data_IF_754829086291
#
_entry.id   IF_754829086291
#
_cell.length_a   1.000
_cell.length_b   1.000
_cell.length_c   1.000
_cell.angle_alpha   90.00
_cell.angle_beta   90.00
_cell.angle_gamma   90.00
#
_symmetry.space_group_name_H-M   'P 1'
#
loop_
_entity.id
_entity.type
_entity.pdbx_description
1 polymer ?
#
# COMPACT_ATOMS: atom_id res chain seq x y z
N UNK A 1 42.41 5.31 60.76
CA UNK A 1 42.27 5.58 59.68
C UNK A 1 43.33 5.77 58.68
N UNK A 2 43.76 5.00 57.78
CA UNK A 2 45.04 5.10 56.99
C UNK A 2 44.66 5.11 55.97
N UNK A 3 43.81 6.31 55.00
CA UNK A 3 44.08 6.51 53.49
C UNK A 3 45.21 6.16 52.74
N UNK A 4 44.96 4.83 51.71
CA UNK A 4 46.33 4.32 51.02
C UNK A 4 45.88 5.42 49.51
N UNK A 5 46.21 6.39 48.99
CA UNK A 5 46.01 6.68 47.41
C UNK A 5 47.00 6.23 47.04
N UNK A 6 46.07 5.40 45.84
CA UNK A 6 47.35 4.81 44.86
C UNK A 6 47.37 6.08 43.88
N UNK A 7 48.54 6.47 43.81
CA UNK A 7 48.63 7.46 42.66
C UNK A 7 48.97 6.93 41.59
N UNK A 8 48.28 6.79 40.52
CA UNK A 8 48.64 6.25 38.93
C UNK A 8 49.20 7.76 38.49
N UNK A 9 50.64 7.60 38.30
CA UNK A 9 51.11 8.87 37.43
C UNK A 9 51.72 8.14 36.37
N UNK A 10 50.45 8.36 35.01
CA UNK A 10 51.22 8.27 33.26
C UNK A 10 51.87 8.89 33.16
N UNK A 11 53.12 8.76 32.74
CA UNK A 11 54.50 9.69 32.25
C UNK A 11 53.85 9.36 30.78
N UNK A 12 53.64 10.59 30.57
CA UNK A 12 53.80 10.98 29.12
C UNK A 12 54.97 11.18 28.47
N UNK A 13 55.40 10.05 28.01
CA UNK A 13 56.96 10.32 27.15
C UNK A 13 56.66 11.16 25.97
N UNK A 14 57.30 12.36 25.58
CA UNK A 14 57.34 13.15 24.54
C UNK A 14 58.01 12.55 23.04
N UNK A 15 57.69 11.35 23.02
CA UNK A 15 58.66 11.19 21.67
C UNK A 15 58.17 11.77 20.55
N UNK A 16 58.77 12.34 19.39
CA UNK A 16 58.21 12.93 18.18
C UNK A 16 58.53 11.19 17.88
N UNK A 17 57.37 10.68 17.06
CA UNK A 17 57.65 10.06 16.30
C UNK A 17 57.76 9.70 14.95
N UNK A 18 58.66 9.21 14.88
CA UNK A 18 59.08 8.86 13.67
C UNK A 18 57.96 8.26 12.85
N UNK A 19 57.07 8.20 11.83
CA UNK A 19 55.77 7.46 11.31
C UNK A 19 57.07 6.17 10.41
N UNK A 20 56.42 5.04 10.61
CA UNK A 20 56.62 3.78 10.38
C UNK A 20 56.52 3.73 9.34
N UNK A 21 56.83 3.28 7.71
CA UNK A 21 55.98 2.62 7.15
C UNK A 21 54.57 1.37 7.15
N UNK A 22 55.47 0.32 8.50
CA UNK A 22 54.50 -0.37 8.77
C UNK A 22 53.10 0.31 9.64
N UNK A 23 53.57 1.20 10.04
CA UNK A 23 51.99 1.81 10.90
C UNK A 23 51.34 2.52 9.85
N UNK A 24 51.62 3.17 8.64
CA UNK A 24 50.78 3.94 7.52
C UNK A 24 50.40 2.21 6.65
N UNK A 25 50.95 1.43 6.46
CA UNK A 25 50.38 0.30 6.09
C UNK A 25 49.35 -0.08 6.48
N UNK A 26 49.10 0.00 7.83
CA UNK A 26 48.83 -1.03 9.01
C UNK A 26 47.22 0.04 9.04
N UNK A 27 47.84 1.21 9.71
CA UNK A 27 46.56 2.08 8.80
C UNK A 27 45.61 2.52 7.94
N UNK A 28 46.62 2.23 6.88
CA UNK A 28 45.68 2.23 5.55
C UNK A 28 44.71 0.75 5.41
N UNK A 29 45.27 -0.44 5.92
CA UNK A 29 44.68 -1.28 5.83
C UNK A 29 43.12 -1.44 7.19
N UNK A 30 43.09 -0.68 7.74
CA UNK A 30 41.92 -0.74 8.82
C UNK A 30 41.12 0.15 7.86
N UNK A 31 41.76 1.25 7.48
CA UNK A 31 40.67 2.43 6.56
C UNK A 31 40.30 1.89 5.79
N UNK A 32 40.62 0.56 4.69
CA UNK A 32 40.05 0.00 3.78
C UNK A 32 39.25 -0.94 3.90
N UNK A 33 39.23 -1.74 5.32
CA UNK A 33 38.34 -2.73 5.66
C UNK A 33 36.76 -1.60 6.71
N UNK A 34 37.41 -0.47 7.33
CA UNK A 34 36.29 0.26 7.27
C UNK A 34 35.44 0.94 6.03
N UNK A 35 36.12 1.42 5.42
CA UNK A 35 35.50 1.77 3.75
C UNK A 35 34.28 0.82 3.17
N UNK A 36 35.06 -0.40 3.65
CA UNK A 36 34.39 -1.76 3.01
C UNK A 36 33.10 -2.13 3.71
N UNK A 37 33.06 -2.58 4.81
CA UNK A 37 32.06 -1.91 5.66
C UNK A 37 31.13 -1.31 5.69
N UNK A 38 31.79 0.03 5.24
CA UNK A 38 30.73 1.48 5.22
C UNK A 38 29.74 1.21 3.79
N UNK A 39 30.64 1.00 3.01
CA UNK A 39 30.20 0.47 1.83
C UNK A 39 29.09 -0.61 1.38
N UNK A 40 29.27 -1.77 2.21
CA UNK A 40 28.21 -2.87 2.56
C UNK A 40 27.16 -2.50 3.10
N UNK A 41 27.15 -1.83 3.99
CA UNK A 41 26.17 -1.29 5.14
C UNK A 41 25.25 -0.39 4.21
N UNK A 42 25.83 0.80 3.36
CA UNK A 42 25.25 1.96 2.65
C UNK A 42 24.01 0.63 1.48
N UNK A 43 24.80 -0.17 0.78
CA UNK A 43 24.41 -0.85 -0.28
C UNK A 43 23.12 -1.64 0.71
N UNK A 44 23.13 -2.18 1.61
CA UNK A 44 21.65 -2.90 1.91
C UNK A 44 21.01 -1.96 2.61
N UNK A 45 21.33 -0.97 3.19
CA UNK A 45 20.19 0.20 3.36
C UNK A 45 19.44 1.44 2.17
N UNK A 46 20.38 1.16 1.28
CA UNK A 46 19.48 1.45 -0.07
C UNK A 46 18.73 0.50 -0.49
N UNK A 47 18.91 -0.77 -0.44
CA UNK A 47 17.99 -1.83 -0.85
C UNK A 47 16.85 -1.49 -0.19
N UNK A 48 17.40 -1.83 1.17
CA UNK A 48 15.89 -1.92 1.93
C UNK A 48 14.94 -1.12 1.97
N UNK A 49 15.72 0.42 1.68
CA UNK A 49 14.63 1.93 1.80
C UNK A 49 13.73 1.75 0.38
N UNK A 50 14.22 1.52 -0.80
CA UNK A 50 13.90 1.10 -1.90
C UNK A 50 12.54 -0.10 -2.19
N UNK A 51 12.80 -1.07 -1.52
CA UNK A 51 11.72 -2.03 -0.78
C UNK A 51 10.39 -1.46 -0.22
N UNK A 52 11.23 -0.96 0.68
CA UNK A 52 10.06 -0.41 2.18
C UNK A 52 9.09 0.89 1.16
N UNK A 53 9.89 2.16 0.22
CA UNK A 53 9.34 3.00 -0.54
C UNK A 53 8.40 2.32 -1.47
N UNK A 54 8.80 1.78 -2.07
CA UNK A 54 7.85 0.46 -3.00
C UNK A 54 6.54 0.06 -2.51
N UNK A 55 6.90 -0.58 -1.45
CA UNK A 55 5.48 -0.88 -0.48
C UNK A 55 4.56 0.08 0.28
N UNK A 56 5.33 1.13 0.92
CA UNK A 56 4.28 2.31 0.94
C UNK A 56 3.95 3.08 0.25
N UNK A 57 4.06 3.21 -1.21
CA UNK A 57 3.35 3.87 -2.24
C UNK A 57 2.51 2.80 -2.66
N UNK A 58 2.48 1.42 -2.52
CA UNK A 58 1.48 0.78 -3.03
C UNK A 58 0.41 0.86 -1.95
N UNK A 59 1.09 0.61 -0.79
CA UNK A 59 -0.29 1.08 0.38
C UNK A 59 -0.73 2.14 0.49
N UNK A 60 -0.17 3.55 0.20
CA UNK A 60 -1.01 4.76 0.17
C UNK A 60 -1.69 4.86 -1.06
N UNK A 61 -1.47 4.06 -2.34
CA UNK A 61 -2.36 4.68 -3.47
C UNK A 61 -3.55 3.52 -3.57
N UNK A 62 -3.41 2.24 -2.52
CA UNK A 62 -4.40 1.08 -2.20
C UNK A 62 -5.45 1.86 -1.44
N UNK A 63 -4.74 3.00 -0.51
CA UNK A 63 -5.71 3.32 0.71
C UNK A 63 -6.74 4.10 0.02
N UNK A 64 -6.21 5.22 -0.68
CA UNK A 64 -7.05 6.45 -1.15
C UNK A 64 -7.62 5.74 -2.65
N UNK A 65 -7.46 4.76 -2.98
CA UNK A 65 -8.59 4.05 -4.19
C UNK A 65 -9.57 3.57 -3.21
N UNK A 66 -8.76 2.77 -2.15
CA UNK A 66 -10.51 2.17 -1.03
C UNK A 66 -11.43 3.41 -0.81
N UNK A 67 -10.73 4.24 -0.25
CA UNK A 67 -11.35 5.63 0.18
C UNK A 67 -12.53 5.67 -1.06
N UNK A 68 -11.45 5.98 -1.94
CA UNK A 68 -12.68 6.73 -3.58
C UNK A 68 -13.88 5.71 -3.97
N UNK A 69 -13.27 4.29 -3.91
CA UNK A 69 -14.35 3.55 -4.34
C UNK A 69 -15.65 3.44 -3.45
N UNK A 70 -15.18 3.31 -1.71
CA UNK A 70 -16.88 3.01 -1.22
C UNK A 70 -17.66 4.26 -0.85
N UNK A 71 -16.31 5.30 -1.23
CA UNK A 71 -17.41 7.04 -1.37
C UNK A 71 -17.95 7.48 -2.45
N UNK A 72 -17.38 6.63 -3.94
CA UNK A 72 -18.19 6.79 -5.12
C UNK A 72 -19.78 5.52 -5.39
N UNK A 73 -19.41 4.28 -4.73
CA UNK A 73 -20.29 3.20 -4.85
C UNK A 73 -21.31 3.52 -3.82
N UNK A 74 -20.90 4.26 -2.62
CA UNK A 74 -22.06 5.00 -1.73
C UNK A 74 -23.06 6.25 -2.09
N UNK A 75 -22.05 6.94 -2.92
CA UNK A 75 -22.63 8.06 -4.01
C UNK A 75 -23.81 7.24 -5.06
N UNK A 76 -23.74 6.23 -5.26
CA UNK A 76 -24.66 5.73 -6.09
C UNK A 76 -25.58 5.61 -6.54
N UNK A 77 -26.72 6.30 -7.56
CA UNK A 77 -27.30 5.69 -7.89
C UNK A 77 -28.10 4.55 -8.59
N UNK A 78 -27.33 4.20 -9.25
CA UNK A 78 -27.14 2.84 -10.23
C UNK A 78 -25.85 2.83 -10.54
N UNK A 79 -25.99 1.14 -10.68
CA UNK A 79 -24.34 0.97 -10.96
C UNK A 79 -25.13 0.16 -12.42
N UNK A 80 -23.31 -0.09 -13.40
CA UNK A 80 -23.92 -0.66 -14.39
C UNK A 80 -22.14 -1.35 -14.81
N UNK A 81 -22.61 -2.70 -14.88
CA UNK A 81 -20.68 -3.30 -14.60
C UNK A 81 -21.10 -4.03 -16.78
N UNK A 82 -20.15 -3.12 -17.35
CA UNK A 82 -19.79 -3.79 -18.86
C UNK A 82 -18.87 -4.91 -18.93
N UNK A 83 -18.83 -5.33 -19.99
CA UNK A 83 -17.69 -5.99 -20.54
C UNK A 83 -17.74 -7.86 -19.33
N UNK A 84 -18.70 -7.94 -18.95
CA UNK A 84 -18.62 -9.01 -17.58
C UNK A 84 -20.29 -9.04 -17.11
N UNK A 85 -19.78 -10.21 -15.72
CA UNK A 85 -21.51 -10.87 -15.15
C UNK A 85 -21.42 -9.63 -13.69
N UNK A 86 -22.50 -9.44 -13.51
CA UNK A 86 -22.64 -8.57 -12.08
C UNK A 86 -22.07 -8.93 -11.29
N UNK A 87 -20.99 -10.61 -10.96
CA UNK A 87 -20.41 -11.17 -10.22
C UNK A 87 -18.70 -11.15 -10.13
N UNK A 88 -18.63 -10.70 -12.03
CA UNK A 88 -17.29 -10.53 -12.12
C UNK A 88 -17.21 -9.68 -13.99
N UNK A 89 -16.95 -8.59 -13.67
CA UNK A 89 -16.99 -7.41 -14.31
C UNK A 89 -15.48 -6.56 -14.50
N UNK A 90 -14.81 -6.45 -15.65
CA UNK A 90 -13.46 -5.60 -15.89
C UNK A 90 -14.15 -4.50 -15.87
N UNK A 91 -15.00 -3.72 -16.16
CA UNK A 91 -15.58 -1.98 -15.74
C UNK A 91 -17.19 -1.84 -15.37
N UNK A 92 -16.73 -0.73 -14.36
CA UNK A 92 -17.80 -0.61 -13.44
C UNK A 92 -17.88 0.88 -13.57
N UNK A 93 -19.61 1.51 -14.44
CA UNK A 93 -20.13 2.66 -14.44
C UNK A 93 -20.96 2.95 -13.27
N UNK A 94 -20.65 4.11 -12.93
CA UNK A 94 -21.25 4.51 -11.60
C UNK A 94 -21.75 5.79 -12.13
N UNK A 95 -23.41 5.69 -11.56
CA UNK A 95 -24.51 6.76 -11.66
C UNK A 95 -24.66 7.36 -10.55
N UNK A 96 -23.99 9.08 -10.14
CA UNK A 96 -24.43 9.41 -9.09
C UNK A 96 -25.17 10.11 -9.42
N UNK A 97 -25.69 11.26 -7.93
CA UNK A 97 -26.61 12.01 -8.09
C UNK A 97 -26.11 13.24 -8.99
N UNK A 98 -26.96 14.19 -9.57
CA UNK A 98 -26.59 14.61 -10.37
C UNK A 98 -25.82 14.65 -11.91
N UNK A 99 -25.49 15.22 -12.83
CA UNK A 99 -24.93 14.48 -14.27
C UNK A 99 -23.45 14.14 -13.89
N UNK A 100 -23.29 13.37 -12.54
CA UNK A 100 -21.73 12.97 -12.51
C UNK A 100 -21.65 11.80 -12.75
N UNK A 101 -20.99 10.83 -13.56
CA UNK A 101 -20.76 9.93 -14.10
C UNK A 101 -19.20 9.24 -13.98
N UNK A 102 -19.05 8.40 -13.25
CA UNK A 102 -17.70 7.87 -12.91
C UNK A 102 -17.46 6.31 -13.33
N UNK A 103 -16.48 6.36 -14.15
CA UNK A 103 -16.32 5.14 -15.04
C UNK A 103 -14.92 4.37 -14.90
N UNK A 104 -15.08 3.45 -13.94
CA UNK A 104 -14.25 2.35 -13.49
C UNK A 104 -13.25 1.24 -14.74
N UNK A 105 -12.17 1.16 -15.01
CA UNK A 105 -11.81 0.24 -15.64
C UNK A 105 -10.64 -0.34 -15.31
N UNK A 106 -10.37 -1.86 -15.37
CA UNK A 106 -9.27 -2.60 -14.75
C UNK A 106 -8.92 -2.93 -16.20
N UNK A 107 -7.25 -2.48 -16.84
CA UNK A 107 -6.53 -3.03 -17.28
C UNK A 107 -5.24 -3.64 -16.71
N UNK A 108 -4.98 -5.18 -17.36
CA UNK A 108 -3.93 -5.79 -16.32
C UNK A 108 -3.85 -5.13 -14.97
N UNK A 109 -2.40 -4.93 -14.87
CA UNK A 109 -2.40 -4.49 -13.29
C UNK A 109 -2.56 -3.10 -12.98
N UNK A 110 -3.80 -2.34 -13.56
CA UNK A 110 -3.87 -1.28 -13.64
C UNK A 110 -5.58 -0.44 -13.00
N UNK A 111 -6.14 -0.07 -12.50
CA UNK A 111 -7.36 0.78 -12.32
C UNK A 111 -7.23 1.89 -12.57
N UNK A 112 -8.08 1.92 -13.79
CA UNK A 112 -8.68 3.89 -14.03
C UNK A 112 -9.58 4.01 -13.84
N UNK A 113 -9.90 5.37 -12.96
CA UNK A 113 -11.12 5.57 -12.36
C UNK A 113 -11.18 7.16 -13.40
N UNK A 114 -12.33 7.29 -13.98
CA UNK A 114 -13.29 8.50 -15.21
C UNK A 114 -14.04 9.34 -14.37
N UNK A 115 -13.76 10.51 -13.73
CA UNK A 115 -15.23 11.14 -13.45
C UNK A 115 -15.32 12.07 -14.52
N UNK A 116 -16.93 12.20 -14.91
CA UNK A 116 -17.54 12.98 -16.53
C UNK A 116 -18.39 13.57 -15.42
N UNK A 117 -18.41 15.20 -16.18
CA UNK A 117 -19.91 15.67 -15.19
C UNK A 117 -20.09 16.69 -16.48
N UNK A 118 -21.07 16.72 -16.76
CA UNK A 118 -22.15 17.49 -17.69
C UNK A 118 -21.39 17.48 -19.08
N UNK A 119 -20.89 15.70 -18.88
CA UNK A 119 -20.43 15.03 -20.29
C UNK A 119 -18.62 15.53 -20.68
N UNK A 120 -18.18 16.33 -19.90
CA UNK A 120 -16.93 16.87 -19.81
C UNK A 120 -16.27 15.95 -19.05
N UNK A 121 -14.72 15.31 -19.13
CA UNK A 121 -14.18 14.75 -18.30
C UNK A 121 -13.40 15.98 -17.16
N UNK A 122 -13.93 15.61 -15.78
CA UNK A 122 -13.38 16.28 -14.92
C UNK A 122 -12.09 15.72 -14.61
N UNK A 123 -11.80 13.95 -14.14
CA UNK A 123 -11.26 13.70 -13.37
C UNK A 123 -10.14 12.45 -13.78
N UNK A 124 -8.98 11.86 -14.17
CA UNK A 124 -8.84 11.09 -14.38
C UNK A 124 -7.75 10.14 -12.81
N UNK A 125 -8.03 9.42 -12.31
CA UNK A 125 -6.92 8.74 -11.33
C UNK A 125 -6.49 7.44 -12.40
N UNK A 126 -5.09 6.96 -11.81
CA UNK A 126 -4.49 5.68 -11.86
C UNK A 126 -3.91 5.18 -10.97
N UNK A 127 -4.29 3.65 -10.59
CA UNK A 127 -3.92 2.97 -9.78
C UNK A 127 -3.59 2.00 -9.58
N UNK A 128 -2.24 1.36 -9.16
CA UNK A 128 -1.16 0.44 -9.57
C UNK A 128 -1.67 -0.93 -9.11
N UNK A 129 -2.16 -1.99 -9.27
CA UNK A 129 -1.90 -3.12 -8.60
C UNK A 129 -0.71 -3.87 -8.58
N UNK A 130 -0.52 -5.15 -7.67
CA UNK A 130 0.60 -5.45 -7.43
C UNK A 130 0.68 -6.71 -8.85
N UNK A 131 2.13 -6.70 -9.25
CA UNK A 131 2.54 -7.18 -10.73
C UNK A 131 1.84 -8.51 -10.51
N UNK A 132 0.77 -9.73 -11.37
CA UNK A 132 0.13 -11.00 -11.71
C UNK A 132 -0.78 -10.94 -10.21
N UNK A 133 -1.20 -9.92 -9.68
CA UNK A 133 -2.50 -9.55 -9.36
C UNK A 133 -3.73 -9.43 -10.40
N UNK A 134 -5.03 -10.45 -10.29
CA UNK A 134 -6.16 -10.56 -10.74
C UNK A 134 -6.95 -9.69 -10.16
N UNK A 135 -8.04 -8.89 -10.79
CA UNK A 135 -8.73 -8.01 -10.03
C UNK A 135 -10.54 -7.45 -11.13
N UNK A 136 -11.43 -7.49 -10.30
CA UNK A 136 -12.37 -7.83 -10.78
C UNK A 136 -13.34 -7.26 -9.57
N UNK A 137 -14.96 -6.37 -10.72
CA UNK A 137 -15.59 -5.99 -9.82
C UNK A 137 -16.98 -6.79 -9.73
N UNK A 138 -17.48 -6.31 -8.81
CA UNK A 138 -18.85 -7.41 -8.49
C UNK A 138 -20.20 -7.04 -7.46
N UNK A 139 -21.06 -7.49 -7.42
CA UNK A 139 -22.00 -6.81 -7.31
C UNK A 139 -22.39 -7.66 -6.19
N UNK A 140 -23.16 -7.26 -4.78
CA UNK A 140 -23.86 -8.51 -4.51
C UNK A 140 -25.56 -7.83 -4.35
N UNK A 141 -26.41 -8.23 -4.91
CA UNK A 141 -27.92 -7.03 -5.25
C UNK A 141 -28.46 -7.61 -3.40
N UNK A 142 -28.13 -9.10 -2.98
CA UNK A 142 -29.21 -9.20 -1.69
C UNK A 142 -28.85 -8.35 -1.25
N UNK A 143 -27.48 -7.98 -0.82
CA UNK A 143 -27.32 -7.45 0.17
C UNK A 143 -27.19 -5.69 -0.37
N UNK A 144 -27.40 -5.13 -1.40
CA UNK A 144 -26.97 -3.45 -1.64
C UNK A 144 -25.91 -3.76 -1.56
N UNK A 145 -24.86 -4.41 -2.13
CA UNK A 145 -23.62 -3.72 -2.28
C UNK A 145 -22.90 -4.11 -3.38
N UNK A 146 -21.99 -3.31 -3.28
CA UNK A 146 -21.03 -3.55 -5.06
C UNK A 146 -19.23 -3.58 -4.31
N UNK A 147 -18.37 -3.86 -5.10
CA UNK A 147 -16.88 -4.13 -4.56
C UNK A 147 -15.94 -4.01 -5.86
N UNK A 148 -14.96 -4.52 -5.22
CA UNK A 148 -13.82 -4.84 -6.47
C UNK A 148 -13.19 -6.22 -5.07
N UNK A 149 -12.88 -6.89 -6.14
CA UNK A 149 -12.42 -8.09 -5.44
C UNK A 149 -10.45 -8.15 -6.16
N UNK A 150 -9.79 -8.39 -5.27
CA UNK A 150 -8.23 -8.54 -6.07
C UNK A 150 -7.73 -10.10 -5.15
N UNK A 151 -7.66 -10.74 -6.21
CA UNK A 151 -6.73 -11.92 -6.32
C UNK A 151 -5.11 -11.41 -5.97
N UNK A 152 -4.54 -11.81 -4.73
CA UNK A 152 -3.69 -11.82 -4.83
C UNK A 152 -2.47 -12.86 -5.59
N UNK A 153 -1.40 -12.56 -6.04
CA UNK A 153 -0.75 -13.59 -6.69
C UNK A 153 0.29 -14.44 -5.64
N UNK A 154 0.25 -15.42 -4.85
CA UNK A 154 0.12 -16.31 -4.33
C UNK A 154 1.86 -16.21 -4.17
N UNK A 155 2.42 -15.55 -3.51
CA UNK A 155 3.90 -15.28 -2.73
C UNK A 155 4.75 -16.54 -3.09
N UNK A 156 4.03 -17.58 -2.30
CA UNK A 156 4.57 -19.10 -1.97
C UNK A 156 5.02 -19.59 -3.47
N UNK A 157 3.73 -19.33 -4.34
CA UNK A 157 4.26 -20.32 -6.12
C UNK A 157 5.12 -19.46 -7.18
N UNK A 158 5.70 -18.20 -6.36
CA UNK A 158 7.13 -17.87 -7.18
C UNK A 158 8.05 -18.12 -6.29
N UNK A 159 8.34 -18.49 -5.54
CA UNK A 159 9.21 -19.37 -4.64
C UNK A 159 9.56 -21.00 -4.72
N UNK A 160 8.32 -21.48 -4.44
CA UNK A 160 8.14 -22.79 -5.02
C UNK A 160 8.53 -23.58 -6.33
N UNK A 161 8.84 -23.31 -7.27
CA UNK A 161 9.54 -23.23 -8.76
C UNK A 161 10.41 -23.85 -8.43
N UNK A 162 10.74 -25.35 -7.21
CA UNK A 162 11.96 -25.78 -7.55
C UNK A 162 11.01 -27.12 -7.20
N UNK A 163 11.29 -28.21 -7.85
CA UNK A 163 10.24 -29.69 -8.41
C UNK A 163 10.65 -30.51 -7.35
N UNK A 164 9.19 -30.49 -6.21
CA UNK A 164 9.67 -32.06 -5.26
C UNK A 164 7.52 -31.81 -4.79
N UNK A 165 7.29 -32.84 -5.84
CA UNK A 165 6.29 -34.08 -5.28
C UNK A 165 5.31 -33.61 -4.52
N UNK A 166 3.90 -34.07 -4.71
CA UNK A 166 2.92 -34.27 -4.87
C UNK A 166 2.18 -34.67 -2.87
N UNK A 167 1.58 -33.61 -2.22
CA UNK A 167 0.45 -34.60 -1.30
C UNK A 167 -0.07 -33.17 -0.76
N UNK A 168 -1.32 -33.75 -0.82
CA UNK A 168 -2.46 -32.68 0.08
C UNK A 168 -3.50 -31.72 -0.19
N UNK A 169 -4.43 -31.85 -0.26
CA UNK A 169 -5.88 -31.15 -0.34
C UNK A 169 -5.53 -30.02 1.12
N UNK A 170 -5.39 -28.99 0.42
CA UNK A 170 -5.36 -28.16 1.24
C UNK A 170 -5.10 -26.73 0.59
N UNK A 171 -6.86 -26.48 -0.26
CA UNK A 171 -6.97 -25.41 -0.85
C UNK A 171 -5.67 -23.58 -0.42
N UNK A 172 -4.96 -23.56 -0.83
CA UNK A 172 -3.64 -22.32 -0.32
C UNK A 172 -4.92 -21.20 0.03
N UNK A 173 -4.87 -20.44 1.21
CA UNK A 173 -5.67 -19.63 1.04
C UNK A 173 -5.13 -18.50 0.15
N UNK A 174 -5.95 -18.07 -0.93
CA UNK A 174 -6.16 -16.76 -1.76
C UNK A 174 -6.08 -16.06 -0.62
N UNK A 175 -5.67 -14.96 -0.52
CA UNK A 175 -5.86 -13.64 0.38
C UNK A 175 -6.07 -12.79 -0.78
N UNK A 176 -7.92 -13.08 -0.97
CA UNK A 176 -8.67 -12.31 -1.83
C UNK A 176 -8.83 -11.01 -0.82
N UNK A 177 -8.43 -9.62 -1.39
CA UNK A 177 -8.90 -8.26 -0.45
C UNK A 177 -9.82 -7.92 -1.65
N UNK A 178 -10.90 -8.25 -0.80
CA UNK A 178 -11.87 -7.08 -1.41
C UNK A 178 -12.30 -5.72 -0.34
N UNK A 179 -12.94 -4.64 -1.32
CA UNK A 179 -13.09 -3.60 -1.00
C UNK A 179 -14.88 -3.16 -1.41
N UNK A 180 -15.73 -3.90 -0.17
CA UNK A 180 -17.35 -3.88 0.02
C UNK A 180 -17.57 -2.60 0.36
N UNK A 181 -18.71 -2.22 -0.04
CA UNK A 181 -19.33 -0.49 0.12
C UNK A 181 -20.86 -1.07 -0.17
N UNK A 182 -21.84 -0.31 0.48
CA UNK A 182 -23.21 -0.56 0.47
C UNK A 182 -23.92 0.67 -0.80
N UNK A 183 -24.27 0.43 -1.52
CA UNK A 183 -25.05 1.23 -2.89
C UNK A 183 -25.84 2.15 -1.91
N UNK A 184 -25.93 3.60 -2.34
CA UNK A 184 -26.80 4.31 -1.97
C UNK A 184 -27.20 4.47 -0.39
N UNK A 185 -26.98 5.09 0.26
CA UNK A 185 -27.32 5.88 1.77
C UNK A 185 -26.01 6.88 2.51
N UNK A 186 -26.11 7.71 2.27
CA UNK A 186 -25.38 8.58 3.41
C UNK A 186 -25.62 8.65 4.83
N UNK A 187 -24.98 7.79 5.57
CA UNK A 187 -25.25 7.42 6.65
C UNK A 187 -24.84 8.59 7.71
N UNK A 188 -23.84 9.20 6.87
CA UNK A 188 -23.79 10.98 7.60
C UNK A 188 -24.69 11.55 7.58
N UNK A 189 -25.62 12.12 6.64
CA UNK A 189 -27.36 12.74 6.76
C UNK A 189 -28.60 12.40 7.32
N UNK A 190 -28.49 10.59 7.66
CA UNK A 190 -29.57 10.40 8.08
C UNK A 190 -29.49 10.69 9.56
N UNK A 191 -28.69 11.54 10.49
CA UNK A 191 -28.76 11.75 11.91
C UNK A 191 -29.13 12.91 11.66
N UNK A 192 -29.19 13.98 10.26
CA UNK A 192 -29.37 15.05 10.21
C UNK A 192 -31.18 15.73 9.78
N UNK A 193 -32.28 14.24 9.75
CA UNK A 193 -33.38 14.72 9.26
C UNK A 193 -34.28 14.38 10.68
N UNK A 194 -34.10 14.63 11.97
CA UNK A 194 -34.79 14.75 13.28
C UNK A 194 -34.40 16.15 13.81
N UNK A 195 -35.00 16.97 13.46
CA UNK A 195 -35.75 17.99 14.16
C UNK A 195 -36.42 18.76 13.62
N UNK A 196 -37.57 19.34 13.89
CA UNK A 196 -38.75 20.57 13.57
C UNK A 196 -39.09 20.05 12.31
N UNK A 197 -40.91 20.78 12.67
CA UNK A 197 -41.30 21.83 13.37
C UNK A 197 -42.70 21.27 14.63
N UNK A 198 -42.71 21.09 15.61
CA UNK A 198 -43.98 21.61 16.19
C UNK A 198 -43.99 22.78 16.23
N UNK A 199 -44.83 23.91 15.96
CA UNK A 199 -46.04 23.84 16.30
C UNK A 199 -46.34 24.62 17.86
N UNK A 200 -45.84 25.67 18.19
CA UNK A 200 -46.62 26.46 19.19
C UNK A 200 -47.49 26.91 18.88
N UNK A 201 -48.65 26.74 18.67
CA UNK A 201 -49.60 27.26 19.11
C UNK A 201 -50.12 27.44 20.50
N UNK A 202 -50.50 28.53 21.14
CA UNK A 202 -51.57 28.67 21.61
C UNK A 202 -50.97 30.82 22.39
#
# INVERSE_FOLDING_TARGET
MKRRGFTLSIKQHNTLPGVSLVEVVVAMGIATILMGISMTTMHTVLRAERETSKAAWLGSSFHRFSRLMRSDIHAATSLNFQDGTAESSPQLTIQKTGDEVVKYRIEGHRIFRVVTRKDQRVHQDTFHLPEGSHAYFFQQPRLNQAGIAIDQPDLLRTLKQRPEVETDDQLPFLNELSIISTIGHDYRLADLRIRQPEKETK
#
